data_IF_514854348995
#
_entry.id   IF_514854348995
#
_cell.length_a   1.000
_cell.length_b   1.000
_cell.length_c   1.000
_cell.angle_alpha   90.00
_cell.angle_beta   90.00
_cell.angle_gamma   90.00
#
_symmetry.space_group_name_H-M   'P 1'
#
loop_
_entity.id
_entity.type
_entity.pdbx_description
1 polymer ?
#
# COMPACT_ATOMS: atom_id res chain seq x y z
N UNK A 1 11.19 9.74 11.60
CA UNK A 1 11.16 9.44 10.23
C UNK A 1 10.78 8.22 9.61
N UNK A 2 9.68 7.57 9.57
CA UNK A 2 9.70 6.08 9.12
C UNK A 2 9.49 6.48 7.39
N UNK A 3 10.88 6.21 6.69
CA UNK A 3 11.12 5.88 5.27
C UNK A 3 11.17 4.57 4.95
N UNK A 4 9.96 3.44 5.04
CA UNK A 4 9.47 2.58 4.22
C UNK A 4 10.43 2.48 2.91
N UNK A 5 11.75 1.87 2.98
CA UNK A 5 12.25 1.89 1.37
C UNK A 5 12.31 0.39 0.88
N UNK A 6 11.95 0.31 0.04
CA UNK A 6 12.15 -1.27 -0.79
C UNK A 6 12.70 -0.89 -1.99
N UNK A 7 13.54 -1.96 -2.34
CA UNK A 7 14.50 -2.07 -3.48
C UNK A 7 13.28 -2.65 -4.82
N UNK A 8 14.27 -1.80 -6.03
CA UNK A 8 13.81 -2.20 -7.50
C UNK A 8 13.15 -3.81 -7.24
N UNK A 9 11.64 -3.85 -7.84
CA UNK A 9 11.69 -5.80 -8.16
C UNK A 9 11.02 -6.31 -6.85
N UNK A 10 11.28 -5.54 -5.58
CA UNK A 10 10.60 -5.94 -4.22
C UNK A 10 9.20 -5.95 -4.36
N UNK A 11 8.05 -6.88 -4.42
CA UNK A 11 6.92 -6.83 -4.14
C UNK A 11 6.27 -5.87 -2.82
N UNK A 12 5.68 -5.01 -2.69
CA UNK A 12 5.64 -3.86 -1.38
C UNK A 12 4.39 -4.40 -0.89
N UNK A 13 4.34 -5.10 -0.32
CA UNK A 13 2.99 -5.02 0.68
C UNK A 13 2.24 -4.00 1.37
N UNK A 14 0.91 -3.95 1.05
CA UNK A 14 0.29 -2.60 2.12
C UNK A 14 -1.18 -2.55 2.60
N UNK A 15 -0.84 -2.35 3.70
CA UNK A 15 -2.40 -2.79 4.19
C UNK A 15 -3.03 -1.84 5.10
N UNK A 16 -4.15 -1.50 4.89
CA UNK A 16 -5.16 -0.35 5.38
C UNK A 16 -6.11 -0.73 6.10
N UNK A 17 -6.33 -0.26 7.19
CA UNK A 17 -7.27 -0.94 8.74
C UNK A 17 -8.38 0.18 8.28
N UNK A 18 -9.64 -0.39 8.40
CA UNK A 18 -10.79 0.34 8.30
C UNK A 18 -11.27 0.37 9.73
N UNK A 19 -11.28 1.44 10.52
CA UNK A 19 -12.08 1.45 11.77
C UNK A 19 -13.95 1.98 11.53
N UNK A 20 -14.61 1.23 12.31
CA UNK A 20 -16.06 1.72 12.92
C UNK A 20 -15.73 2.96 13.50
N UNK A 21 -16.38 3.78 12.94
CA UNK A 21 -16.36 5.59 13.90
C UNK A 21 -17.94 5.31 14.53
N UNK A 22 -17.60 5.72 16.05
CA UNK A 22 -19.05 5.45 16.59
C UNK A 22 -20.24 6.26 16.18
N UNK A 23 -21.48 6.26 15.85
CA UNK A 23 -22.05 4.90 16.62
C UNK A 23 -22.35 3.74 15.77
N UNK A 24 -21.23 3.62 14.28
CA UNK A 24 -21.62 2.33 13.77
C UNK A 24 -20.83 1.14 14.41
N UNK A 25 -21.92 0.24 14.55
CA UNK A 25 -21.23 -0.89 15.12
C UNK A 25 -21.09 -2.27 14.37
N UNK A 26 -19.73 -3.29 14.19
CA UNK A 26 -19.62 -4.32 12.66
C UNK A 26 -17.99 -3.78 12.67
N UNK A 27 -18.26 -5.43 11.79
CA UNK A 27 -16.82 -4.88 11.07
C UNK A 27 -17.04 -4.61 9.47
N UNK A 28 -16.44 -3.27 8.94
CA UNK A 28 -16.60 -2.68 7.99
C UNK A 28 -16.37 -3.79 6.72
N UNK A 29 -17.00 -4.07 5.73
CA UNK A 29 -16.88 -5.18 4.43
C UNK A 29 -16.73 -4.13 3.14
N UNK A 30 -16.00 -4.64 2.40
CA UNK A 30 -16.27 -4.20 0.77
C UNK A 30 -14.60 -4.29 0.22
N UNK A 31 -14.30 -3.35 -0.43
CA UNK A 31 -13.13 -2.87 -0.80
C UNK A 31 -12.55 -1.89 -0.71
N UNK A 32 -10.97 -1.88 -0.32
CA UNK A 32 -10.02 -0.50 -0.29
C UNK A 32 -9.26 -0.95 -1.40
N UNK A 33 -9.48 0.41 -2.53
CA UNK A 33 -8.21 0.62 -3.53
C UNK A 33 -7.50 1.22 -3.16
N UNK A 34 -5.79 0.95 -3.74
CA UNK A 34 -4.85 1.06 -3.35
C UNK A 34 -4.32 2.26 -4.61
N UNK A 35 -4.09 3.31 -3.99
CA UNK A 35 -3.43 4.03 -5.20
C UNK A 35 -2.07 4.60 -5.30
N UNK A 36 -1.37 4.55 -5.99
CA UNK A 36 0.23 4.96 -6.11
C UNK A 36 -0.08 6.09 -6.87
N UNK A 37 0.20 6.97 -6.81
CA UNK A 37 0.62 8.83 -7.47
C UNK A 37 -1.00 8.94 -8.24
N UNK A 38 -2.20 8.72 -7.31
CA UNK A 38 -3.60 9.13 -7.56
C UNK A 38 -4.15 8.26 -8.78
N UNK A 39 -3.24 7.24 -9.16
CA UNK A 39 -3.52 6.09 -9.91
C UNK A 39 -4.28 4.57 -9.14
N UNK A 40 -5.18 3.88 -9.37
CA UNK A 40 -5.18 2.30 -8.92
C UNK A 40 -4.34 1.85 -9.16
N UNK A 41 -3.50 1.45 -8.40
CA UNK A 41 -2.96 0.08 -8.36
C UNK A 41 -2.85 -1.43 -8.17
N UNK A 42 -4.16 -1.50 -6.99
CA UNK A 42 -4.66 -2.59 -6.55
C UNK A 42 -5.64 -2.38 -6.20
N UNK A 43 -6.40 -3.05 -5.79
CA UNK A 43 -7.87 -3.32 -4.51
C UNK A 43 -7.65 -4.14 -3.47
N UNK A 44 -7.68 -4.45 -2.28
CA UNK A 44 -7.93 -5.57 -1.22
C UNK A 44 -9.24 -5.19 -0.48
N UNK A 45 -9.45 -6.78 -0.44
CA UNK A 45 -11.16 -6.87 -0.08
C UNK A 45 -10.54 -6.65 1.51
N UNK A 46 -11.27 -6.07 2.06
CA UNK A 46 -11.77 -5.94 3.84
C UNK A 46 -11.70 -7.27 4.30
N UNK A 47 -11.32 -8.16 5.40
CA UNK A 47 -11.19 -9.16 6.32
C UNK A 47 -11.41 -8.74 7.76
N UNK A 48 -12.09 -8.68 8.43
CA UNK A 48 -12.01 -8.26 9.61
C UNK A 48 -11.58 -6.73 9.91
N UNK A 49 -11.94 -6.21 9.13
CA UNK A 49 -11.74 -4.30 8.97
C UNK A 49 -9.90 -3.94 8.44
N UNK A 50 -9.59 -5.46 7.59
CA UNK A 50 -7.98 -4.95 7.75
C UNK A 50 -8.14 -5.08 6.10
N UNK A 51 -7.94 -4.20 5.00
CA UNK A 51 -7.36 -4.66 3.90
C UNK A 51 -6.08 -5.08 3.52
N UNK A 52 -5.57 -5.45 2.61
CA UNK A 52 -4.50 -5.90 2.46
C UNK A 52 -3.90 -5.97 0.49
N UNK A 53 -2.86 -5.65 0.46
CA UNK A 53 -2.37 -5.76 -1.75
C UNK A 53 -1.05 -5.43 -1.63
N UNK A 54 -0.74 -6.65 -2.53
CA UNK A 54 0.42 -6.36 -2.38
C UNK A 54 0.99 -5.88 -4.06
N UNK A 55 1.50 -4.39 -4.29
CA UNK A 55 1.82 -3.66 -5.22
C UNK A 55 3.24 -4.29 -5.72
N UNK A 56 2.59 -4.50 -6.94
CA UNK A 56 4.20 -4.49 -7.98
C UNK A 56 5.03 -3.69 -7.88
N UNK A 57 6.46 -4.48 -8.76
CA UNK A 57 7.50 -3.41 -9.41
C UNK A 57 7.32 -1.97 -9.70
N UNK A 58 6.91 -1.38 -8.26
CA UNK A 58 7.27 0.10 -8.55
C UNK A 58 9.04 0.69 -9.11
N UNK A 59 8.37 1.60 -9.65
CA UNK A 59 9.81 2.59 -10.37
C UNK A 59 10.54 2.84 -9.50
N UNK A 60 11.69 2.93 -9.72
CA UNK A 60 12.50 3.78 -8.63
C UNK A 60 12.19 5.06 -8.52
N UNK A 61 12.08 5.82 -6.97
CA UNK A 61 11.57 7.30 -7.05
C UNK A 61 10.54 7.13 -5.70
N UNK A 62 10.21 8.18 -5.60
CA UNK A 62 9.34 8.51 -4.44
C UNK A 62 7.74 8.53 -5.04
N UNK A 63 7.02 7.74 -4.39
CA UNK A 63 5.43 7.63 -4.62
C UNK A 63 4.68 7.70 -3.64
N UNK A 64 3.68 8.37 -4.02
CA UNK A 64 1.96 9.04 -2.90
C UNK A 64 1.35 7.24 -2.90
N UNK A 65 1.40 6.61 -1.67
CA UNK A 65 0.42 5.57 -1.48
C UNK A 65 -0.30 6.23 -0.49
N UNK A 66 -1.73 6.03 -1.68
CA UNK A 66 -2.96 6.60 -1.03
C UNK A 66 -4.25 5.19 -0.53
N UNK A 67 -5.22 4.85 0.37
CA UNK A 67 -5.93 4.35 0.41
C UNK A 67 -7.32 4.63 0.20
N UNK A 68 -8.34 4.34 -0.40
CA UNK A 68 -9.49 4.98 -0.58
C UNK A 68 -10.47 3.59 -0.26
N UNK A 69 -11.34 3.78 0.48
CA UNK A 69 -12.26 2.78 0.87
C UNK A 69 -13.57 3.43 0.23
N UNK A 70 -14.73 2.57 -0.61
CA UNK A 70 -15.83 2.63 -1.33
C UNK A 70 -16.98 2.80 -0.37
N UNK A 71 -16.35 2.35 0.75
CA UNK A 71 -18.60 2.36 1.30
C UNK A 71 -18.60 0.93 1.34
N UNK A 72 -19.58 0.75 1.94
CA UNK A 72 -20.89 -0.36 2.12
C UNK A 72 -22.10 -0.13 2.10
N UNK A 73 -22.83 -1.33 2.86
CA UNK A 73 -24.29 -0.59 3.16
C UNK A 73 -24.47 -0.41 4.71
N UNK A 74 -23.53 -0.13 5.48
CA UNK A 74 -23.55 0.11 6.75
C UNK A 74 -22.53 1.30 7.23
N UNK A 75 -21.55 1.45 6.11
CA UNK A 75 -20.04 2.12 6.77
C UNK A 75 -19.76 2.96 5.17
N UNK A 76 -20.03 4.64 5.65
CA UNK A 76 -19.68 5.60 4.50
C UNK A 76 -18.05 5.24 3.95
N UNK A 77 -18.25 6.16 2.66
CA UNK A 77 -16.54 6.22 2.02
C UNK A 77 -15.58 6.82 2.92
N UNK A 78 -14.74 5.80 2.98
CA UNK A 78 -13.67 6.71 3.57
C UNK A 78 -12.23 6.58 2.98
N UNK A 79 -11.36 7.63 3.48
CA UNK A 79 -9.79 7.71 2.77
C UNK A 79 -8.70 7.57 3.97
N UNK A 80 -7.80 6.85 3.52
CA UNK A 80 -6.31 6.67 4.42
C UNK A 80 -5.45 7.59 4.34
N UNK A 81 -4.92 8.88 5.27
CA UNK A 81 -3.72 9.98 4.16
C UNK A 81 -2.85 9.62 3.96
N UNK A 82 -2.39 9.80 2.80
CA UNK A 82 -1.23 9.61 1.69
C UNK A 82 -0.05 9.52 2.24
N UNK A 83 1.11 8.35 2.48
CA UNK A 83 2.58 7.91 3.13
C UNK A 83 2.82 7.88 1.43
N UNK A 84 4.53 8.98 1.85
CA UNK A 84 5.21 9.06 0.89
C UNK A 84 6.34 7.31 1.14
N UNK A 85 6.01 7.09 -0.02
CA UNK A 85 7.33 5.72 0.32
C UNK A 85 8.26 5.81 -1.37
N UNK A 86 9.47 5.67 -0.77
CA UNK A 86 10.57 5.39 -1.48
C UNK A 86 11.00 4.22 -2.07
N UNK A 87 11.01 4.32 -3.10
CA UNK A 87 11.53 3.12 -4.01
C UNK A 87 12.95 3.19 -4.34
N UNK A 88 14.24 2.31 -4.05
CA UNK A 88 15.76 2.69 -4.45
C UNK A 88 15.77 1.66 -5.33
N UNK A 89 16.80 2.35 -6.05
CA UNK A 89 17.08 1.68 -7.17
C UNK A 89 18.49 0.75 -6.73
N UNK A 90 18.79 0.53 -5.42
CA UNK A 90 19.83 -0.68 -5.19
C UNK A 90 19.54 -1.75 -5.40
N UNK A 91 19.91 -2.22 -6.83
CA UNK A 91 20.53 -3.56 -6.58
C UNK A 91 21.67 -4.03 -7.78
N UNK A 92 22.66 -3.45 -6.80
CA UNK A 92 23.92 -4.24 -7.60
C UNK A 92 24.36 -4.97 -7.11
N UNK A 93 24.70 -6.17 -7.28
CA UNK A 93 25.12 -7.87 -7.42
C UNK A 93 27.08 -6.88 -7.42
N UNK A 94 27.26 -6.70 -6.55
CA UNK A 94 29.02 -6.99 -6.52
C UNK A 94 29.66 -8.39 -7.38
N UNK A 95 30.06 -8.57 -8.59
CA UNK A 95 30.85 -10.09 -8.62
C UNK A 95 32.12 -9.89 -7.94
N UNK A 96 32.78 -10.59 -7.25
CA UNK A 96 34.42 -10.24 -6.33
C UNK A 96 35.10 -10.58 -8.37
N UNK A 97 36.28 -9.14 -7.80
CA UNK A 97 36.95 -9.05 -9.03
C UNK A 97 37.79 -10.55 -8.91
N UNK A 98 38.03 -10.90 -10.03
CA UNK A 98 38.91 -12.14 -10.41
C UNK A 98 40.15 -11.47 -10.73
N UNK A 99 41.08 -11.36 -9.59
CA UNK A 99 42.57 -11.34 -9.58
C UNK A 99 43.16 -12.85 -9.73
N UNK A 100 44.08 -12.94 -11.47
CA UNK A 100 45.01 -14.11 -11.65
C UNK A 100 45.84 -14.60 -10.40
#
# INVERSE_FOLDING_TARGET
RSATSTNLGQALIVSAEVLPDDPARGTPGGEVAFLVDGVAACTGTLQDGTATCTLGSLVPGAHLIAAEYGGDATFDPSGANPVFHTVDSSAFLYLPRITR
#
